data_IF_841187629468
#
_entry.id   IF_841187629468
#
_cell.length_a   1.000
_cell.length_b   1.000
_cell.length_c   1.000
_cell.angle_alpha   90.00
_cell.angle_beta   90.00
_cell.angle_gamma   90.00
#
_symmetry.space_group_name_H-M   'P 1'
#
loop_
_entity.id
_entity.type
_entity.pdbx_description
1 polymer ?
#
# COMPACT_ATOMS: atom_id res chain seq x y z
N UNK A 1 25.10 13.39 3.69
CA UNK A 1 24.64 12.43 2.54
C UNK A 1 24.51 13.27 1.21
N UNK A 2 24.28 13.36 0.30
CA UNK A 2 23.44 13.79 -0.62
C UNK A 2 23.05 12.54 -1.48
N UNK A 3 21.92 12.74 -1.62
CA UNK A 3 21.03 11.98 -2.89
C UNK A 3 20.51 12.98 -3.98
N UNK A 4 19.94 12.17 -5.39
CA UNK A 4 19.87 13.22 -6.45
C UNK A 4 17.74 13.33 -6.05
N UNK A 5 17.31 12.12 -4.97
CA UNK A 5 16.14 12.29 -5.05
C UNK A 5 15.68 11.32 -3.48
N UNK A 6 15.42 12.24 -2.53
CA UNK A 6 14.65 11.54 -1.25
C UNK A 6 12.94 11.64 -1.08
N UNK A 7 12.73 10.59 -0.90
CA UNK A 7 11.13 10.09 -0.81
C UNK A 7 11.26 10.29 0.34
N UNK A 8 9.85 10.81 0.93
CA UNK A 8 9.31 11.18 2.13
C UNK A 8 7.87 9.79 2.12
N UNK A 9 8.09 8.56 3.01
CA UNK A 9 7.50 7.56 3.40
C UNK A 9 7.80 6.24 2.60
N UNK A 10 7.90 5.30 3.22
CA UNK A 10 8.50 3.87 2.98
C UNK A 10 7.19 3.01 2.93
N UNK A 11 6.02 3.54 2.47
CA UNK A 11 4.50 2.59 1.61
C UNK A 11 4.87 1.98 1.07
N UNK A 12 3.54 1.83 -0.32
CA UNK A 12 3.78 1.14 -1.48
C UNK A 12 4.10 1.70 -2.31
N UNK A 13 4.02 3.05 -2.40
CA UNK A 13 4.17 3.95 -3.36
C UNK A 13 5.19 4.88 -2.96
N UNK A 14 5.77 4.71 -2.06
CA UNK A 14 6.96 5.30 -1.85
C UNK A 14 8.28 4.16 -2.19
N UNK A 15 8.02 3.05 -2.03
CA UNK A 15 8.77 1.90 -2.44
C UNK A 15 8.85 1.90 -4.01
N UNK A 16 7.78 1.89 -4.10
CA UNK A 16 7.31 1.69 -6.31
C UNK A 16 8.32 2.69 -6.70
N UNK A 17 8.38 3.76 -6.30
CA UNK A 17 8.96 4.90 -7.09
C UNK A 17 10.25 5.26 -6.57
N UNK A 18 10.95 4.27 -5.32
CA UNK A 18 12.26 4.18 -5.51
C UNK A 18 12.92 2.95 -6.34
N UNK A 19 11.99 1.71 -6.21
CA UNK A 19 12.64 0.88 -7.40
C UNK A 19 12.54 1.38 -8.80
N UNK A 20 11.61 2.28 -9.68
CA UNK A 20 11.73 2.91 -10.67
C UNK A 20 12.81 3.85 -11.07
N UNK A 21 12.93 5.00 -9.76
CA UNK A 21 14.21 5.61 -9.86
C UNK A 21 15.25 4.77 -10.41
N UNK A 22 16.12 3.75 -9.13
CA UNK A 22 16.99 2.61 -9.14
C UNK A 22 17.01 2.31 -10.24
N UNK A 23 15.83 1.44 -11.03
CA UNK A 23 15.80 1.19 -12.33
C UNK A 23 16.61 1.95 -13.26
N UNK A 24 15.92 3.64 -13.27
CA UNK A 24 16.75 4.56 -14.20
C UNK A 24 18.00 4.80 -13.86
N UNK A 25 18.52 4.01 -13.04
CA UNK A 25 20.10 5.26 -12.55
C UNK A 25 20.07 6.12 -11.63
N UNK A 26 19.07 6.55 -11.05
CA UNK A 26 19.07 7.66 -10.22
C UNK A 26 19.18 7.05 -8.60
N UNK A 27 19.99 8.00 -8.03
CA UNK A 27 20.63 7.82 -6.78
C UNK A 27 19.51 8.49 -5.71
N UNK A 28 18.68 7.40 -4.98
CA UNK A 28 17.20 7.79 -4.28
C UNK A 28 17.95 6.84 -3.11
N UNK A 29 16.75 8.01 -2.28
CA UNK A 29 16.68 7.11 -1.13
C UNK A 29 15.28 7.66 -0.17
N UNK A 30 14.83 6.62 0.71
CA UNK A 30 13.61 6.36 1.32
C UNK A 30 13.70 6.85 3.02
N UNK A 31 13.14 7.70 3.44
CA UNK A 31 13.06 8.56 4.63
C UNK A 31 11.54 7.88 5.19
N UNK A 32 11.68 7.00 6.53
CA UNK A 32 10.44 6.35 6.82
C UNK A 32 10.20 6.41 8.27
N UNK A 33 9.21 6.63 8.83
CA UNK A 33 9.27 7.13 10.53
C UNK A 33 8.68 5.96 10.73
N UNK A 34 8.17 4.57 10.08
CA UNK A 34 8.24 3.03 11.12
C UNK A 34 9.42 3.08 11.29
N UNK A 35 9.74 1.91 12.30
CA UNK A 35 10.45 1.90 13.18
C UNK A 35 11.32 0.54 12.30
N UNK A 36 10.01 -0.49 11.32
CA UNK A 36 9.87 -1.98 10.94
C UNK A 36 8.98 -1.85 9.77
N UNK A 37 8.89 -2.59 8.62
CA UNK A 37 7.94 -3.01 7.73
C UNK A 37 6.71 -3.34 8.25
N UNK A 38 6.55 -3.92 9.40
CA UNK A 38 5.17 -3.83 9.87
C UNK A 38 4.01 -3.06 9.83
N UNK A 39 3.27 -3.67 9.53
CA UNK A 39 1.92 -2.67 9.79
C UNK A 39 0.74 -3.32 10.72
N UNK A 40 0.45 -2.66 10.93
CA UNK A 40 -0.80 -2.46 12.27
C UNK A 40 -1.32 -2.42 11.54
N UNK A 41 -2.72 -3.01 11.54
CA UNK A 41 -3.91 -3.62 10.69
C UNK A 41 -4.00 -3.45 9.32
N UNK A 42 -4.65 -4.13 8.14
CA UNK A 42 -4.84 -3.79 6.61
C UNK A 42 -6.08 -2.67 6.21
N UNK A 43 -5.31 -2.45 5.20
CA UNK A 43 -5.51 -1.01 4.79
C UNK A 43 -6.29 -1.38 3.31
N UNK A 44 -5.27 -1.86 2.41
CA UNK A 44 -5.59 -2.71 1.16
C UNK A 44 -5.90 -3.78 1.58
N UNK A 45 -6.53 -4.50 0.22
CA UNK A 45 -6.89 -6.09 0.34
C UNK A 45 -6.68 -6.45 -1.27
N UNK A 46 -5.89 -5.65 -2.20
CA UNK A 46 -5.93 -6.51 -3.35
C UNK A 46 -4.97 -5.29 -4.45
N UNK A 47 -4.76 -5.62 -5.15
CA UNK A 47 -4.05 -5.10 -6.49
C UNK A 47 -5.37 -5.17 -7.70
N UNK A 48 -5.48 -4.84 -8.61
CA UNK A 48 -5.84 -4.15 -9.54
C UNK A 48 -5.13 -4.55 -10.88
N UNK A 49 -5.29 -4.95 -11.88
CA UNK A 49 -5.28 -5.16 -13.31
C UNK A 49 -4.17 -4.50 -13.78
N UNK A 50 -4.25 -3.26 -13.67
CA UNK A 50 -3.37 -2.26 -14.29
C UNK A 50 -2.12 -2.26 -13.51
N UNK A 51 -2.46 -2.45 -12.23
CA UNK A 51 -0.99 -2.48 -11.06
C UNK A 51 -0.34 -3.97 -11.31
N UNK A 52 -1.02 -4.69 -11.83
CA UNK A 52 0.06 -6.12 -11.77
C UNK A 52 0.94 -5.78 -13.21
N UNK A 53 0.25 -5.09 -14.36
CA UNK A 53 1.01 -4.76 -15.39
C UNK A 53 2.00 -4.39 -15.33
N UNK A 54 1.91 -3.28 -14.08
CA UNK A 54 3.16 -2.50 -13.85
C UNK A 54 4.30 -3.27 -13.49
N UNK A 55 3.66 -4.16 -12.31
CA UNK A 55 4.97 -5.25 -11.88
C UNK A 55 5.18 -5.98 -12.32
N UNK A 56 4.65 -6.76 -13.62
CA UNK A 56 5.45 -7.35 -14.40
C UNK A 56 5.83 -6.85 -15.75
N UNK A 57 6.27 -5.65 -16.02
CA UNK A 57 6.96 -4.72 -16.84
C UNK A 57 8.20 -4.51 -15.84
N UNK A 58 8.52 -4.95 -14.83
CA UNK A 58 9.43 -4.73 -13.59
C UNK A 58 9.67 -6.22 -13.37
N UNK A 59 9.56 -7.37 -14.12
CA UNK A 59 9.96 -8.65 -13.88
C UNK A 59 9.33 -9.40 -12.18
N UNK A 60 8.48 -8.19 -11.40
CA UNK A 60 8.38 -9.01 -10.18
C UNK A 60 6.71 -9.53 -9.62
N UNK A 61 5.93 -9.46 -10.85
CA UNK A 61 4.41 -9.54 -10.57
C UNK A 61 4.31 -10.86 -9.88
N UNK A 62 5.38 -11.97 -10.33
CA UNK A 62 5.12 -13.72 -9.99
C UNK A 62 4.76 -13.77 -8.53
N UNK A 63 6.04 -12.65 -7.86
CA UNK A 63 6.29 -12.42 -6.36
C UNK A 63 5.00 -12.79 -5.66
N UNK A 64 3.77 -11.72 -6.34
CA UNK A 64 2.48 -11.55 -6.17
C UNK A 64 1.69 -12.50 -5.87
N UNK A 65 1.67 -13.47 -7.26
CA UNK A 65 1.18 -13.68 -7.92
C UNK A 65 1.04 -15.16 -7.12
N UNK A 66 2.08 -15.71 -6.78
CA UNK A 66 2.20 -16.53 -5.99
C UNK A 66 1.59 -17.04 -4.43
N UNK A 67 1.45 -15.43 -3.94
CA UNK A 67 0.40 -15.13 -2.50
C UNK A 67 -0.32 -14.96 -2.65
N UNK A 68 -0.88 -14.23 -3.52
CA UNK A 68 -2.60 -13.57 -3.84
C UNK A 68 -3.71 -14.98 -4.27
N UNK A 69 -4.61 -14.36 -4.09
CA UNK A 69 -6.21 -14.96 -4.99
C UNK A 69 -6.08 -14.06 -5.71
N UNK A 70 -6.35 -14.67 -7.07
CA UNK A 70 -7.03 -13.90 -8.44
C UNK A 70 -8.63 -14.30 -8.47
N UNK A 71 -9.03 -12.87 -9.01
CA UNK A 71 -10.22 -13.04 -9.22
C UNK A 71 -10.71 -12.11 -10.59
N UNK A 72 -11.41 -12.84 -11.33
CA UNK A 72 -11.98 -12.12 -12.91
C UNK A 72 -13.19 -10.81 -12.92
N UNK A 73 -13.51 -10.67 -11.14
CA UNK A 73 -14.74 -10.17 -11.09
C UNK A 73 -14.15 -9.13 -9.99
N UNK A 74 -14.78 -7.60 -10.64
CA UNK A 74 -14.28 -6.55 -9.53
C UNK A 74 -15.56 -5.82 -9.23
N UNK A 75 -16.21 -4.94 -8.96
CA UNK A 75 -16.82 -4.26 -8.55
C UNK A 75 -16.99 -2.65 -7.89
N UNK A 76 -17.64 -1.89 -8.77
CA UNK A 76 -17.59 -0.50 -8.18
C UNK A 76 -19.20 0.20 -8.27
N UNK A 77 -19.06 1.11 -7.47
CA UNK A 77 -20.26 1.19 -6.99
C UNK A 77 -21.86 0.31 -7.05
N UNK A 78 -21.63 -0.64 -6.61
CA UNK A 78 -22.46 -2.08 -6.26
C UNK A 78 -22.82 -2.72 -7.64
N UNK A 79 -21.88 -2.51 -8.79
CA UNK A 79 -22.16 -2.74 -10.42
C UNK A 79 -20.74 -3.79 -10.04
N UNK A 80 -20.83 -5.07 -10.26
CA UNK A 80 -20.20 -6.08 -10.85
C UNK A 80 -19.68 -5.65 -11.86
N UNK A 81 -18.21 -6.27 -12.66
CA UNK A 81 -17.59 -5.99 -13.79
C UNK A 81 -16.66 -7.62 -13.89
N UNK A 82 -17.19 -8.26 -14.99
CA UNK A 82 -16.52 -9.49 -15.68
C UNK A 82 -15.08 -8.58 -16.29
N UNK A 83 -13.88 -9.25 -15.60
CA UNK A 83 -12.59 -8.30 -16.21
C UNK A 83 -11.98 -10.05 -17.11
N UNK A 84 -12.55 -10.79 -17.26
CA UNK A 84 -11.79 -11.83 -18.09
C UNK A 84 -11.54 -11.78 -20.03
N UNK A 85 -12.31 -10.75 -20.17
CA UNK A 85 -12.39 -10.12 -21.64
C UNK A 85 -11.53 -9.37 -21.66
N UNK A 86 -11.16 -8.44 -20.80
CA UNK A 86 -9.93 -7.70 -20.98
C UNK A 86 -8.98 -7.70 -21.63
N UNK A 87 -8.72 -6.92 -22.58
CA UNK A 87 -7.29 -6.95 -23.20
C UNK A 87 -6.01 -6.75 -23.31
N UNK A 88 -5.41 -8.02 -22.18
CA UNK A 88 -4.01 -7.73 -21.13
C UNK A 88 -3.93 -9.09 -21.12
N UNK A 89 -2.73 -9.60 -20.38
CA UNK A 89 -1.81 -10.42 -19.64
C UNK A 89 -2.53 -10.84 -18.54
N UNK A 90 -3.17 -9.94 -17.81
CA UNK A 90 -3.72 -9.60 -16.72
C UNK A 90 -5.14 -9.23 -15.99
N UNK A 91 -5.92 -10.66 -16.87
CA UNK A 91 -7.29 -9.58 -16.81
C UNK A 91 -7.87 -10.50 -15.74
N UNK A 92 -7.45 -9.96 -14.29
CA UNK A 92 -8.06 -9.95 -13.02
C UNK A 92 -7.54 -9.22 -11.75
N UNK A 93 -8.21 -9.21 -10.76
CA UNK A 93 -7.86 -8.39 -9.57
C UNK A 93 -6.62 -9.75 -8.95
N UNK A 94 -5.99 -9.06 -7.82
CA UNK A 94 -5.22 -10.24 -6.61
C UNK A 94 -5.71 -9.51 -5.65
N UNK A 95 -6.65 -10.55 -5.19
CA UNK A 95 -6.32 -10.54 -3.73
C UNK A 95 -5.52 -10.92 -2.67
N UNK A 96 -4.99 -9.55 -1.81
CA UNK A 96 -3.76 -9.17 -1.61
C UNK A 96 -3.33 -8.70 0.03
N UNK A 97 -3.26 -8.65 0.52
CA UNK A 97 -3.27 -7.57 2.14
C UNK A 97 -1.97 -7.16 1.81
N UNK A 98 -1.75 -5.82 2.35
CA UNK A 98 -1.03 -4.55 1.83
C UNK A 98 0.02 -4.96 2.69
N UNK A 99 0.37 -5.61 3.73
CA UNK A 99 1.28 -6.35 4.73
C UNK A 99 2.57 -7.07 3.98
N UNK A 100 1.88 -8.10 3.05
CA UNK A 100 2.09 -8.88 1.82
C UNK A 100 2.90 -7.99 0.88
N UNK A 101 1.93 -6.94 0.23
CA UNK A 101 2.86 -6.46 -0.78
C UNK A 101 3.72 -5.25 -0.42
N UNK A 102 3.63 -4.97 0.62
CA UNK A 102 4.77 -4.11 1.27
C UNK A 102 5.95 -4.79 1.48
N UNK A 103 6.20 -5.80 2.33
CA UNK A 103 6.93 -7.19 2.38
C UNK A 103 7.66 -7.07 0.95
N UNK A 104 6.57 -8.02 -0.06
CA UNK A 104 7.55 -7.80 -1.11
C UNK A 104 8.57 -6.68 -1.79
N UNK A 105 7.65 -5.20 -1.65
CA UNK A 105 8.24 -4.80 -2.46
C UNK A 105 9.37 -4.22 -1.62
N UNK A 106 9.40 -3.64 -0.31
CA UNK A 106 10.37 -3.89 0.82
C UNK A 106 11.70 -4.92 0.24
N UNK A 107 11.71 -6.17 0.10
CA UNK A 107 12.59 -7.00 -0.45
C UNK A 107 13.04 -6.83 -1.85
N UNK A 108 11.83 -6.62 -2.84
CA UNK A 108 12.39 -5.90 -4.07
C UNK A 108 13.61 -5.01 -4.16
N UNK A 109 13.07 -3.37 -3.56
CA UNK A 109 14.01 -2.16 -2.87
C UNK A 109 15.18 -2.54 -2.28
N UNK A 110 15.20 -3.56 -1.28
CA UNK A 110 16.19 -4.30 -0.81
C UNK A 110 17.30 -4.99 -1.85
N UNK A 111 16.83 -5.90 -2.85
CA UNK A 111 17.78 -6.25 -3.73
C UNK A 111 18.50 -4.94 -4.90
N UNK A 112 17.63 -3.85 -5.19
CA UNK A 112 17.95 -3.04 -5.76
C UNK A 112 19.08 -1.81 -5.13
N UNK A 113 19.61 -2.30 -3.72
CA UNK A 113 19.98 -1.15 -2.75
C UNK A 113 19.55 0.01 -2.39
N UNK A 114 18.61 0.33 -2.45
CA UNK A 114 18.27 1.47 -2.09
C UNK A 114 17.78 1.68 -0.65
N UNK A 115 18.77 2.89 0.08
CA UNK A 115 18.73 2.90 1.19
C UNK A 115 17.61 3.09 1.91
N UNK A 116 16.95 2.86 3.29
CA UNK A 116 15.64 3.47 3.76
C UNK A 116 16.10 3.43 5.44
N UNK A 117 16.03 5.49 5.75
CA UNK A 117 16.09 5.92 6.61
C UNK A 117 14.89 5.53 7.13
N UNK A 118 14.85 4.42 8.50
CA UNK A 118 13.83 4.37 9.33
C UNK A 118 14.03 4.53 10.67
N UNK A 119 12.85 4.69 11.07
CA UNK A 119 12.23 5.53 12.48
C UNK A 119 12.77 6.80 12.46
N UNK A 120 12.93 7.55 11.44
CA UNK A 120 13.20 8.99 10.88
C UNK A 120 11.98 9.60 10.18
N UNK A 121 11.80 10.87 10.59
CA UNK A 121 9.85 11.81 9.87
C UNK A 121 10.84 12.92 9.42
N UNK A 122 10.09 13.44 8.24
CA UNK A 122 10.72 14.01 7.55
C UNK A 122 9.33 15.69 8.47
N UNK A 123 10.24 16.25 8.85
CA UNK A 123 9.65 17.22 9.47
C UNK A 123 9.15 19.18 8.61
N UNK A 124 9.80 18.85 7.95
CA UNK A 124 9.88 20.15 6.94
C UNK A 124 11.19 20.05 5.74
N UNK A 125 11.04 20.92 4.51
CA UNK A 125 11.77 20.98 3.96
C UNK A 125 12.31 22.59 3.32
N UNK A 126 13.68 22.82 3.07
CA UNK A 126 14.04 24.43 2.57
C UNK A 126 14.28 23.86 1.15
N UNK A 127 14.32 24.81 0.03
CA UNK A 127 14.45 24.77 -1.07
C UNK A 127 15.00 26.03 -1.89
N UNK A 128 16.06 25.55 -2.64
CA UNK A 128 16.40 27.14 -3.36
C UNK A 128 16.42 26.38 -5.19
N UNK A 129 17.41 27.32 -5.60
CA UNK A 129 17.73 26.55 -7.10
C UNK A 129 18.64 25.61 -7.23
N UNK A 130 19.37 24.95 -6.53
CA UNK A 130 20.04 23.81 -6.35
C UNK A 130 19.60 22.66 -5.74
N UNK A 131 18.73 22.96 -5.11
CA UNK A 131 18.37 21.66 -4.43
C UNK A 131 17.62 21.78 -3.56
N UNK A 132 17.01 20.81 -2.62
CA UNK A 132 16.22 20.61 -1.24
C UNK A 132 16.67 20.18 0.06
N UNK A 133 16.76 20.95 0.97
CA UNK A 133 17.17 20.43 2.13
C UNK A 133 15.92 19.88 3.15
N UNK A 134 16.03 18.88 3.68
CA UNK A 134 15.10 18.25 3.96
C UNK A 134 15.35 17.95 5.55
N UNK A 135 14.08 18.09 6.69
CA UNK A 135 14.75 18.76 7.79
C UNK A 135 14.17 17.11 8.79
N UNK A 136 14.55 16.47 9.51
CA UNK A 136 14.63 14.79 10.15
C UNK A 136 14.13 15.10 11.15
N UNK A 137 13.53 14.66 11.84
CA UNK A 137 13.09 14.72 13.57
C UNK A 137 14.00 14.42 14.62
N UNK A 138 15.37 14.23 13.86
CA UNK A 138 16.67 13.94 15.01
C UNK A 138 17.06 15.46 14.93
N UNK A 139 16.75 15.97 14.12
CA UNK A 139 17.45 17.71 13.99
C UNK A 139 18.24 17.42 13.44
N UNK A 140 18.53 17.03 12.32
CA UNK A 140 19.63 16.77 11.40
C UNK A 140 18.82 17.28 9.93
N UNK A 141 19.28 17.71 8.90
CA UNK A 141 19.23 17.60 7.51
C UNK A 141 20.07 16.52 6.64
N UNK A 142 19.08 16.43 5.20
CA UNK A 142 19.66 15.92 4.13
C UNK A 142 19.47 17.05 3.13
N UNK A 143 20.54 16.85 2.41
CA UNK A 143 20.67 17.42 0.98
C UNK A 143 20.11 16.44 -0.39
N UNK A 144 18.92 17.28 -0.97
CA UNK A 144 18.61 16.54 -2.09
C UNK A 144 18.99 17.57 -3.07
N UNK A 145 18.67 16.97 -4.75
CA UNK A 145 17.42 18.11 -5.86
C UNK A 145 16.73 17.91 -5.95
N UNK A 146 16.00 16.57 -5.26
CA UNK A 146 14.66 16.49 -5.44
C UNK A 146 13.88 15.83 -3.94
N UNK A 147 12.98 16.07 -3.53
CA UNK A 147 12.24 15.41 -2.51
C UNK A 147 10.57 15.34 -2.85
N UNK A 148 10.40 13.99 -2.69
CA UNK A 148 9.34 13.54 -3.41
C UNK A 148 8.25 13.18 -2.00
N UNK A 149 7.02 13.76 -1.79
CA UNK A 149 6.57 13.05 -0.61
C UNK A 149 5.56 12.23 -0.89
N UNK A 150 5.79 10.90 -0.48
CA UNK A 150 4.77 9.41 -0.50
C UNK A 150 4.31 9.22 0.72
N UNK A 151 4.42 10.30 1.78
CA UNK A 151 3.84 10.30 3.12
C UNK A 151 2.62 9.88 3.78
N UNK A 152 1.73 10.21 2.75
CA UNK A 152 0.15 9.35 2.77
C UNK A 152 -0.91 10.65 2.76
N UNK A 153 -2.38 10.68 3.14
CA UNK A 153 -3.04 11.16 3.23
C UNK A 153 -2.95 12.55 4.30
N UNK A 154 -2.47 12.75 5.28
CA UNK A 154 -1.71 13.37 5.99
C UNK A 154 -0.11 13.81 5.85
N UNK A 155 0.03 13.91 4.67
CA UNK A 155 1.36 14.24 4.04
C UNK A 155 2.12 16.08 5.17
N UNK A 156 3.00 15.32 5.58
CA UNK A 156 4.00 16.55 6.20
C UNK A 156 4.32 17.41 4.80
N UNK A 157 4.97 17.00 4.65
CA UNK A 157 5.77 17.28 2.39
C UNK A 157 4.41 18.33 1.97
N UNK A 158 3.44 18.20 1.91
CA UNK A 158 2.41 18.48 1.24
C UNK A 158 2.10 19.90 1.81
N UNK A 159 2.37 20.10 3.28
CA UNK A 159 2.06 21.02 4.57
C UNK A 159 2.69 22.01 4.01
N UNK A 160 4.05 21.46 4.54
CA UNK A 160 4.83 21.90 4.12
C UNK A 160 5.14 23.08 3.09
N UNK A 161 4.84 22.38 1.80
CA UNK A 161 5.16 22.89 0.83
C UNK A 161 3.75 24.03 0.32
N UNK A 162 2.73 24.48 1.47
CA UNK A 162 1.39 24.94 1.30
C UNK A 162 0.63 24.59 0.27
N UNK A 163 0.13 23.30 -0.17
CA UNK A 163 -0.46 22.99 -1.17
C UNK A 163 -1.85 22.28 -0.35
N UNK A 164 -2.85 23.00 -1.10
CA UNK A 164 -4.36 22.39 -0.46
C UNK A 164 -4.58 21.00 -0.73
N UNK A 165 -5.15 20.65 -0.16
CA UNK A 165 -6.06 19.26 -0.08
C UNK A 165 -7.09 19.19 -0.08
N UNK A 166 -8.10 19.72 -0.91
CA UNK A 166 -9.93 20.43 -0.94
C UNK A 166 -10.78 19.27 -1.17
N UNK A 167 -11.57 19.28 -0.73
CA UNK A 167 -12.52 18.05 -0.51
C UNK A 167 -13.82 18.08 0.28
N UNK A 168 -14.49 17.52 0.61
CA UNK A 168 -15.80 17.46 1.69
C UNK A 168 -15.23 16.61 2.66
N UNK A 169 -15.81 17.36 3.99
CA UNK A 169 -16.01 16.58 4.94
C UNK A 169 -16.35 14.75 5.06
N UNK A 170 -16.19 13.69 5.46
CA UNK A 170 -16.82 12.91 5.62
C UNK A 170 -17.79 12.98 6.10
N UNK A 171 -19.13 11.91 5.71
CA UNK A 171 -20.63 12.10 5.84
C UNK A 171 -20.73 10.71 6.40
N UNK A 172 -20.05 9.71 6.42
CA UNK A 172 -19.80 8.23 7.20
C UNK A 172 -18.43 7.65 7.51
N UNK A 173 -18.54 6.97 8.46
CA UNK A 173 -17.39 6.40 9.28
C UNK A 173 -17.38 5.03 9.13
N UNK A 174 -16.53 4.30 8.96
CA UNK A 174 -15.97 2.87 8.88
C UNK A 174 -15.24 2.35 9.59
N UNK A 175 -16.15 1.46 10.84
CA UNK A 175 -15.34 0.64 11.73
C UNK A 175 -14.48 -0.74 11.13
N UNK A 176 -13.31 -1.05 11.25
CA UNK A 176 -12.86 -1.96 10.83
C UNK A 176 -11.77 -2.72 11.79
N UNK A 177 -12.12 -3.57 12.29
CA UNK A 177 -11.74 -4.74 13.62
C UNK A 177 -11.42 -5.97 12.78
N UNK A 178 -10.13 -6.60 13.50
CA UNK A 178 -9.94 -7.93 13.39
C UNK A 178 -10.39 -8.58 15.21
N UNK A 179 -11.70 -9.93 14.69
CA UNK A 179 -11.92 -10.52 15.86
C UNK A 179 -12.22 -11.68 15.61
N UNK A 180 -12.07 -12.14 17.07
CA UNK A 180 -12.68 -13.65 17.48
C UNK A 180 -13.86 -13.91 17.38
N UNK A 181 -14.60 -14.53 16.68
CA UNK A 181 -16.40 -15.21 16.66
C UNK A 181 -16.53 -16.01 17.45
N UNK A 182 -17.33 -15.96 18.27
CA UNK A 182 -17.79 -16.80 19.17
C UNK A 182 -18.33 -18.08 18.52
N UNK A 183 -18.98 -17.86 17.44
CA UNK A 183 -19.36 -18.82 16.21
C UNK A 183 -19.95 -18.00 15.12
N UNK A 184 -19.50 -19.36 14.12
CA UNK A 184 -20.03 -19.52 12.55
C UNK A 184 -21.01 -18.33 12.20
N UNK A 185 -20.24 -17.37 11.20
CA UNK A 185 -21.48 -16.38 11.14
C UNK A 185 -22.17 -17.28 9.91
N UNK A 186 -23.65 -16.86 10.15
CA UNK A 186 -24.18 -16.95 9.09
C UNK A 186 -23.86 -17.56 7.31
N UNK A 187 -23.18 -15.76 7.27
CA UNK A 187 -23.01 -15.78 6.29
C UNK A 187 -21.99 -14.85 6.25
N UNK A 188 -20.89 -15.25 5.12
CA UNK A 188 -19.60 -14.38 4.50
C UNK A 188 -19.61 -13.36 3.62
N UNK A 189 -18.87 -12.68 4.04
CA UNK A 189 -18.71 -11.55 2.72
C UNK A 189 -19.50 -10.00 2.77
N UNK A 190 -20.10 -9.18 1.97
CA UNK A 190 -20.75 -7.85 2.26
C UNK A 190 -22.20 -8.12 2.46
N UNK A 191 -22.71 -6.95 3.38
CA UNK A 191 -24.05 -7.53 3.11
C UNK A 191 -24.38 -5.61 3.11
N UNK A 192 -25.60 -5.23 2.42
CA UNK A 192 -25.81 -3.87 2.54
C UNK A 192 -27.25 -4.02 3.08
N UNK A 193 -27.91 -3.02 4.22
CA UNK A 193 -29.31 -2.88 5.03
C UNK A 193 -29.32 -1.76 5.49
N UNK A 194 -30.49 -1.41 6.12
CA UNK A 194 -31.25 -0.17 6.53
C UNK A 194 -30.13 0.51 7.77
N UNK A 195 -29.26 0.12 8.55
CA UNK A 195 -28.10 -0.07 9.02
C UNK A 195 -27.10 0.38 8.91
N UNK A 196 -26.50 -0.14 7.43
CA UNK A 196 -25.45 0.36 6.92
C UNK A 196 -24.59 -0.97 5.94
N UNK A 197 -23.42 -0.96 5.83
CA UNK A 197 -22.65 -1.78 5.12
C UNK A 197 -22.19 -2.55 6.40
N UNK A 198 -22.04 -3.90 6.13
CA UNK A 198 -21.34 -4.70 6.66
C UNK A 198 -20.48 -5.73 6.39
N UNK A 199 -19.25 -5.95 6.30
CA UNK A 199 -18.46 -7.10 5.71
C UNK A 199 -17.97 -7.84 6.54
N UNK A 200 -17.81 -9.33 6.68
CA UNK A 200 -17.63 -10.53 7.10
C UNK A 200 -16.45 -11.18 6.35
N UNK A 201 -15.15 -11.13 6.42
CA UNK A 201 -13.81 -11.97 6.07
C UNK A 201 -12.95 -12.59 7.06
N UNK A 202 -12.84 -13.67 6.57
CA UNK A 202 -11.69 -14.10 7.20
C UNK A 202 -10.44 -14.09 6.46
N UNK A 203 -9.37 -13.75 7.72
CA UNK A 203 -8.54 -13.15 7.98
C UNK A 203 -6.89 -13.88 7.51
N UNK A 204 -7.38 -15.04 8.07
CA UNK A 204 -5.76 -15.76 7.59
C UNK A 204 -6.03 -17.04 6.72
N UNK A 205 -5.21 -16.99 5.61
CA UNK A 205 -5.64 -18.46 4.57
C UNK A 205 -4.50 -18.74 4.30
N UNK A 206 -3.89 -19.93 4.00
CA UNK A 206 -2.82 -20.83 3.07
C UNK A 206 -3.27 -21.09 2.06
N UNK A 207 -2.58 -20.87 1.06
CA UNK A 207 -2.50 -21.04 -0.75
C UNK A 207 -1.85 -22.71 -0.25
N UNK A 208 -2.16 -23.54 -1.20
CA UNK A 208 -1.73 -24.98 -0.82
C UNK A 208 -2.32 -25.54 -2.42
N UNK A 209 -1.20 -25.77 -3.25
CA UNK A 209 -1.58 -26.57 -4.63
C UNK A 209 -2.19 -25.51 -5.61
N UNK A 210 -2.42 -23.98 -5.44
CA UNK A 210 -2.79 -22.70 -6.11
C UNK A 210 -4.81 -23.25 -5.61
N UNK A 211 -5.02 -23.93 -4.36
CA UNK A 211 -6.60 -23.98 -3.33
C UNK A 211 -6.24 -22.97 -1.96
N UNK A 212 -7.36 -22.32 -1.49
CA UNK A 212 -6.84 -21.02 -0.50
C UNK A 212 -8.10 -22.18 0.45
N UNK A 213 -7.27 -22.53 1.42
CA UNK A 213 -7.59 -22.79 3.04
C UNK A 213 -7.49 -21.83 4.01
N UNK A 214 -8.79 -21.62 4.76
CA UNK A 214 -8.87 -20.98 5.76
C UNK A 214 -8.59 -21.28 6.91
N UNK A 215 -8.13 -21.04 7.28
CA UNK A 215 -8.34 -21.65 9.01
C UNK A 215 -9.51 -21.19 9.92
N UNK A 216 -9.69 -23.14 10.47
CA UNK A 216 -11.32 -22.86 10.85
C UNK A 216 -11.13 -22.27 12.07
N UNK A 217 -10.16 -21.74 12.66
CA UNK A 217 -10.36 -20.55 13.25
C UNK A 217 -9.54 -19.58 13.09
N UNK A 218 -9.53 -18.64 13.52
CA UNK A 218 -8.75 -17.01 13.28
C UNK A 218 -9.59 -15.82 13.50
N UNK A 219 -8.99 -14.60 13.52
CA UNK A 219 -9.35 -13.55 13.55
C UNK A 219 -10.16 -13.07 12.36
N UNK A 220 -11.33 -12.64 12.57
CA UNK A 220 -12.04 -12.27 11.39
C UNK A 220 -12.09 -10.93 11.08
N UNK A 221 -11.81 -10.45 9.72
CA UNK A 221 -12.19 -8.99 9.56
C UNK A 221 -13.69 -8.54 9.52
N UNK A 222 -13.84 -7.70 10.16
CA UNK A 222 -15.77 -6.85 10.04
C UNK A 222 -15.50 -5.63 9.82
N UNK A 223 -15.81 -5.39 8.95
CA UNK A 223 -16.18 -3.82 8.62
C UNK A 223 -17.80 -3.41 9.19
N UNK A 224 -17.80 -2.73 9.17
CA UNK A 224 -19.38 -1.54 9.63
C UNK A 224 -19.31 -0.44 9.06
N UNK A 225 -20.31 0.38 8.55
CA UNK A 225 -20.37 1.84 8.08
C UNK A 225 -21.28 2.47 8.57
#
# INVERSE_FOLDING_TARGET
>A
MKHEVLIAGGGPTGMMLAGELTLAGVDVAIIERRASQELVGSRAGGLHSRTIEVLDQRGIADRFLVEGQKAQVTGFAGVHFDLSGFPTRHPYSLGLRQKHIERILAGWVDELKVPIYRGIEVTGFAQDDTGVDVELSEGCSLRAHYLVGCDGGRSRVRKAAGIAFPGSDPTTSNLIAEAELAETPPEWGIRRDALGIHALGRVEYEIRNGEIFYADHGPVGVLVT
#
